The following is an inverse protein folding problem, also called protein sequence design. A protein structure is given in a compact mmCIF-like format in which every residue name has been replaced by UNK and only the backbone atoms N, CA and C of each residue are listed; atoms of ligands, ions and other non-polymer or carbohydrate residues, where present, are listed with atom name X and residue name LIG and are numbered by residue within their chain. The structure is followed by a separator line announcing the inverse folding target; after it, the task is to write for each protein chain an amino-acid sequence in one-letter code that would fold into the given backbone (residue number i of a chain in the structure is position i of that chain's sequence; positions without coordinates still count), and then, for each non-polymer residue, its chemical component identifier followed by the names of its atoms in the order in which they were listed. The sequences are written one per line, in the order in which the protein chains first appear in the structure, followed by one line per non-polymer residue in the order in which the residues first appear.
data_IF_098449039338
#
_entry.id   IF_098449039338
#
_cell.length_a   1.000
_cell.length_b   1.000
_cell.length_c   1.000
_cell.angle_alpha   90.00
_cell.angle_beta   90.00
_cell.angle_gamma   90.00
#
_symmetry.space_group_name_H-M   'P 1'
#
loop_
_entity.id
_entity.type
_entity.pdbx_description
1 polymer ?
#
# COMPACT_ATOMS: atom_id res chain seq x y z
N UNK A 1 13.94 17.46 40.15
CA UNK A 1 12.31 17.00 40.82
C UNK A 1 11.48 17.02 38.72
N UNK A 2 11.46 15.39 38.61
CA UNK A 2 10.90 15.64 37.44
C UNK A 2 10.32 13.76 37.44
N UNK A 3 10.34 13.11 37.91
CA UNK A 3 9.82 12.17 38.19
C UNK A 3 9.43 10.91 39.38
N UNK A 4 8.42 11.47 40.27
CA UNK A 4 8.33 11.47 41.20
C UNK A 4 6.56 10.93 41.28
N UNK A 5 5.84 11.09 40.40
CA UNK A 5 4.34 10.80 40.62
C UNK A 5 3.82 9.94 38.89
N UNK A 6 3.80 8.99 38.99
CA UNK A 6 3.36 7.79 37.74
C UNK A 6 2.78 6.59 38.73
N UNK A 7 1.90 6.52 39.47
CA UNK A 7 1.35 5.91 40.43
C UNK A 7 -0.67 6.16 39.89
N UNK A 8 -0.63 5.57 38.73
CA UNK A 8 -1.57 5.85 37.92
C UNK A 8 -1.46 4.16 36.96
N UNK A 9 -1.15 3.26 37.80
CA UNK A 9 -0.68 1.82 37.29
C UNK A 9 -2.09 1.44 36.77
N UNK A 10 -3.21 1.72 36.13
CA UNK A 10 -3.79 1.00 35.48
C UNK A 10 -4.02 1.02 34.16
N UNK A 11 -3.51 2.10 33.56
CA UNK A 11 -3.33 2.08 32.26
C UNK A 11 -2.30 0.96 31.47
N UNK A 12 -1.51 0.41 32.27
CA UNK A 12 -0.48 -0.85 31.38
C UNK A 12 -1.24 -1.72 31.30
N UNK A 13 -2.07 -2.79 31.70
CA UNK A 13 -2.43 -3.61 31.11
C UNK A 13 -3.55 -3.65 29.95
N UNK A 14 -3.91 -1.93 29.88
CA UNK A 14 -4.35 -1.74 28.45
C UNK A 14 -3.90 -1.54 27.41
N UNK A 15 -2.25 -1.13 27.44
CA UNK A 15 -1.45 -0.75 26.68
C UNK A 15 -0.96 -2.13 26.09
N UNK A 16 -0.62 -2.98 27.32
CA UNK A 16 -0.18 -4.27 26.86
C UNK A 16 -0.98 -5.16 26.36
N UNK A 17 -2.37 -5.34 25.99
CA UNK A 17 -3.41 -5.67 25.08
C UNK A 17 -3.58 -4.93 24.53
N UNK A 18 -2.99 -3.81 23.86
CA UNK A 18 -3.01 -2.99 22.79
C UNK A 18 -1.78 -3.11 21.52
N UNK A 19 -0.63 -3.46 22.45
CA UNK A 19 0.24 -3.70 21.86
C UNK A 19 0.54 -5.01 21.11
N UNK A 20 -0.25 -6.67 22.30
CA UNK A 20 -0.70 -7.16 21.96
C UNK A 20 -1.46 -7.78 20.70
N UNK A 21 -2.45 -7.05 20.37
CA UNK A 21 -3.43 -6.45 19.66
C UNK A 21 -2.77 -6.17 18.56
N UNK A 22 -1.98 -5.09 18.63
CA UNK A 22 -0.99 -4.61 17.05
C UNK A 22 -0.08 -5.56 16.51
N UNK A 23 0.53 -6.11 17.50
CA UNK A 23 1.64 -7.84 17.15
C UNK A 23 1.29 -8.54 16.47
N UNK A 24 -0.42 -9.09 17.28
CA UNK A 24 -1.04 -10.28 16.42
C UNK A 24 -1.76 -9.84 14.78
N UNK A 25 -1.67 -8.78 14.44
CA UNK A 25 -2.02 -8.52 13.22
C UNK A 25 -0.69 -8.49 12.96
N UNK A 26 -0.22 -9.90 12.27
CA UNK A 26 0.42 -10.39 11.10
C UNK A 26 0.35 -8.70 10.47
N UNK A 27 1.26 -8.43 9.98
CA UNK A 27 1.50 -7.22 8.81
C UNK A 27 0.58 -8.52 7.50
N UNK A 28 -0.66 -8.57 7.15
CA UNK A 28 -1.02 -9.24 6.20
C UNK A 28 -0.79 -8.00 4.82
N UNK A 29 -0.28 -7.99 4.14
CA UNK A 29 -0.04 -7.01 3.33
C UNK A 29 -1.37 -6.73 1.96
N UNK A 30 -2.28 -5.93 2.45
CA UNK A 30 -3.60 -5.83 1.96
C UNK A 30 -3.59 -5.95 0.73
N UNK A 31 -4.49 -6.54 -0.01
CA UNK A 31 -4.69 -7.23 -1.71
C UNK A 31 -3.99 -6.19 -2.29
N UNK A 32 -3.23 -6.40 -3.16
CA UNK A 32 -2.64 -5.26 -4.25
C UNK A 32 -3.68 -5.05 -5.35
N UNK A 33 -4.59 -3.90 -5.23
CA UNK A 33 -5.43 -3.37 -6.41
C UNK A 33 -4.46 -2.66 -7.04
N UNK A 34 -3.30 -2.65 -7.57
CA UNK A 34 -2.77 -2.80 -8.63
C UNK A 34 -2.70 -0.82 -9.12
N UNK A 35 -2.77 -0.08 -7.80
CA UNK A 35 -3.25 0.91 -8.34
C UNK A 35 -2.06 2.19 -8.49
N UNK A 36 -2.07 2.38 -9.88
CA UNK A 36 -1.38 3.42 -10.69
C UNK A 36 -0.89 4.93 -10.12
N UNK A 37 -1.12 5.15 -9.11
CA UNK A 37 -1.82 6.80 -8.32
C UNK A 37 -0.48 7.34 -8.45
N UNK A 38 0.76 6.73 -8.22
CA UNK A 38 2.28 7.74 -8.32
C UNK A 38 2.51 7.68 -9.88
N UNK A 39 1.72 7.36 -10.67
CA UNK A 39 2.23 7.16 -12.04
C UNK A 39 1.56 9.06 -12.31
N UNK A 40 0.56 9.31 -11.67
CA UNK A 40 0.51 10.50 -11.97
C UNK A 40 1.30 11.52 -10.98
N UNK A 41 2.48 11.72 -10.36
CA UNK A 41 3.28 12.43 -9.50
C UNK A 41 4.80 12.23 -10.26
N UNK A 42 5.35 10.95 -10.93
CA UNK A 42 6.40 10.36 -11.04
C UNK A 42 6.05 9.28 -11.88
N UNK A 43 7.24 8.69 -12.92
CA UNK A 43 7.26 7.55 -12.71
C UNK A 43 7.99 6.85 -12.36
N UNK A 44 7.93 5.52 -12.36
CA UNK A 44 8.77 4.43 -11.60
C UNK A 44 9.64 4.15 -12.45
N UNK A 45 10.77 3.14 -11.97
CA UNK A 45 11.94 3.09 -12.75
C UNK A 45 11.50 2.08 -14.08
N UNK A 46 10.32 1.36 -14.17
CA UNK A 46 9.84 0.96 -15.63
C UNK A 46 8.82 1.72 -16.03
N UNK A 47 8.68 3.31 -15.76
CA UNK A 47 7.62 3.89 -15.99
C UNK A 47 8.28 4.70 -17.43
N UNK A 48 7.70 5.55 -17.98
CA UNK A 48 7.52 6.67 -18.72
C UNK A 48 6.88 7.86 -18.51
N UNK A 49 7.65 8.72 -18.33
CA UNK A 49 6.47 10.33 -18.34
C UNK A 49 6.22 10.48 -19.95
N UNK A 50 4.90 10.90 -19.70
CA UNK A 50 4.04 11.82 -21.14
C UNK A 50 3.74 12.76 -20.81
N UNK A 51 4.72 14.58 -20.79
CA UNK A 51 4.65 15.33 -20.86
C UNK A 51 3.31 16.12 -21.13
N UNK A 52 2.85 15.68 -22.18
CA UNK A 52 1.11 15.97 -22.94
C UNK A 52 0.18 15.92 -21.59
N UNK A 53 0.32 14.54 -21.31
CA UNK A 53 -0.62 13.93 -20.21
C UNK A 53 -0.25 14.40 -18.82
N UNK A 54 1.18 14.95 -18.65
CA UNK A 54 1.76 14.88 -17.42
C UNK A 54 1.73 13.94 -16.22
N UNK A 55 1.21 12.78 -16.88
CA UNK A 55 1.54 11.31 -16.43
C UNK A 55 2.33 9.96 -16.68
N UNK A 56 2.30 9.23 -16.27
CA UNK A 56 3.00 8.11 -16.92
C UNK A 56 2.26 7.28 -17.86
N UNK A 57 2.93 6.96 -19.00
CA UNK A 57 2.28 7.08 -20.19
C UNK A 57 1.76 4.86 -20.31
N UNK A 58 2.22 4.60 -19.40
CA UNK A 58 1.31 3.07 -19.04
C UNK A 58 0.14 3.51 -17.61
N UNK A 59 -0.14 4.40 -17.67
CA UNK A 59 -1.54 4.88 -16.34
C UNK A 59 -2.30 4.88 -17.71
N UNK A 60 -3.67 3.46 -17.30
CA UNK A 60 -4.73 3.12 -17.26
C UNK A 60 -6.22 3.87 -17.27
N UNK A 61 -6.58 4.00 -17.93
CA UNK A 61 -8.28 4.95 -17.27
C UNK A 61 -8.49 4.18 -15.87
N UNK A 62 -8.62 3.26 -15.90
CA UNK A 62 -8.93 2.25 -14.36
C UNK A 62 -8.32 2.79 -13.52
N UNK A 63 -7.14 3.23 -13.67
CA UNK A 63 -5.80 4.54 -12.81
C UNK A 63 -5.32 2.53 -11.92
N UNK A 64 -4.70 1.54 -13.52
CA UNK A 64 -3.56 0.23 -12.81
C UNK A 64 -2.42 0.89 -14.55
N UNK A 65 -1.87 0.32 -13.45
CA UNK A 65 -0.37 0.13 -14.90
C UNK A 65 -0.79 -0.95 -15.70
N UNK A 66 -0.53 -0.82 -17.21
CA UNK A 66 -0.47 -1.45 -18.00
C UNK A 66 0.17 -2.58 -18.23
N UNK A 67 1.69 -2.30 -17.29
CA UNK A 67 2.91 -3.41 -17.73
C UNK A 67 2.87 -3.55 -16.74
N UNK A 68 1.60 -3.78 -15.49
CA UNK A 68 2.20 -4.92 -14.33
C UNK A 68 2.40 -6.34 -14.57
N UNK A 69 2.17 -6.43 -15.17
CA UNK A 69 2.45 -8.57 -15.65
C UNK A 69 3.56 -8.48 -15.61
N UNK A 70 4.23 -8.23 -16.78
CA UNK A 70 5.28 -7.37 -17.75
C UNK A 70 6.51 -7.43 -16.58
N UNK A 71 6.16 -6.57 -15.98
CA UNK A 71 7.46 -6.18 -15.19
C UNK A 71 7.48 -7.07 -13.93
N UNK A 72 6.45 -7.51 -13.52
CA UNK A 72 6.65 -8.67 -12.45
C UNK A 72 6.97 -9.93 -12.85
N UNK A 73 6.81 -10.24 -13.94
CA UNK A 73 7.27 -11.57 -14.78
C UNK A 73 8.86 -11.17 -15.26
N UNK A 74 9.28 -10.58 -15.39
CA UNK A 74 10.81 -9.45 -15.60
C UNK A 74 11.71 -9.98 -14.43
N UNK A 75 11.22 -9.02 -13.28
CA UNK A 75 11.73 -9.30 -11.82
C UNK A 75 12.06 -10.35 -11.29
N UNK A 76 11.03 -11.61 -11.78
CA UNK A 76 10.65 -12.82 -11.25
C UNK A 76 11.67 -13.98 -11.74
N UNK A 77 12.03 -13.63 -13.09
CA UNK A 77 13.06 -14.03 -14.01
C UNK A 77 14.31 -13.38 -13.42
N UNK A 78 14.51 -12.33 -13.09
CA UNK A 78 16.02 -11.74 -12.66
C UNK A 78 16.25 -12.57 -11.22
N UNK A 79 14.98 -13.24 -10.65
CA UNK A 79 15.35 -13.90 -9.08
C UNK A 79 15.94 -12.85 -8.11
N UNK A 80 15.50 -11.50 -8.00
CA UNK A 80 15.66 -10.59 -6.93
C UNK A 80 15.37 -11.24 -5.88
N UNK A 81 16.02 -10.62 -5.13
CA UNK A 81 15.90 -10.58 -3.71
C UNK A 81 14.62 -9.65 -3.16
N UNK A 82 14.71 -8.42 -3.72
CA UNK A 82 13.86 -7.49 -3.30
C UNK A 82 13.76 -6.97 -4.57
N UNK A 83 11.78 -6.74 -5.14
CA UNK A 83 11.38 -6.18 -6.00
C UNK A 83 11.21 -4.76 -5.98
N UNK A 84 11.51 -4.36 -6.95
CA UNK A 84 11.11 -2.64 -7.41
C UNK A 84 9.93 -2.55 -7.05
N UNK A 85 9.31 -2.95 -8.21
CA UNK A 85 8.20 -2.76 -8.09
C UNK A 85 6.88 -3.27 -7.59
N UNK A 86 5.98 -2.90 -7.21
CA UNK A 86 4.87 -3.76 -6.11
C UNK A 86 5.15 -3.22 -4.69
N UNK A 87 6.68 -2.83 -4.47
CA UNK A 87 6.84 -2.46 -2.99
C UNK A 87 5.53 -1.87 -2.47
N UNK A 88 5.12 -0.38 -2.98
CA UNK A 88 4.53 0.41 -2.43
C UNK A 88 2.71 -0.25 -2.67
N UNK A 89 2.51 -1.13 -3.15
CA UNK A 89 1.32 -1.81 -2.55
C UNK A 89 0.77 -2.15 -1.58
N UNK A 90 1.82 -2.22 -0.61
CA UNK A 90 1.37 -2.62 1.44
C UNK A 90 1.67 -1.60 1.61
N UNK A 91 2.85 -0.08 1.25
CA UNK A 91 2.91 0.90 2.37
C UNK A 91 2.12 1.79 2.06
N UNK A 92 1.28 2.21 1.21
CA UNK A 92 0.83 3.00 0.52
C UNK A 92 -0.68 3.23 1.16
N UNK A 93 -1.13 3.46 2.80
CA UNK A 93 -2.26 3.72 3.09
C UNK A 93 -3.09 5.06 2.89
N UNK A 94 -2.49 5.78 2.59
CA UNK A 94 -2.80 7.13 2.34
C UNK A 94 -3.43 7.70 0.66
N UNK A 95 -3.31 6.86 -0.02
CA UNK A 95 -3.50 6.55 -1.53
C UNK A 95 -5.02 6.69 -1.47
N UNK A 96 -5.92 7.83 -1.69
CA UNK A 96 -7.24 7.86 -2.11
C UNK A 96 -8.24 6.84 -3.49
N UNK A 97 -7.06 6.85 -4.10
CA UNK A 97 -7.30 5.93 -5.23
C UNK A 97 -7.30 4.74 -5.13
N UNK A 98 -6.59 4.03 -4.18
CA UNK A 98 -6.56 2.45 -3.52
C UNK A 98 -7.42 2.22 -2.69
N UNK A 99 -7.98 3.57 -1.92
CA UNK A 99 -8.35 3.45 -0.75
C UNK A 99 -10.10 3.41 -0.94
N UNK A 100 -10.46 4.21 -2.74
CA UNK A 100 -11.99 3.61 -2.94
C UNK A 100 -12.36 2.78 -3.78
N UNK A 101 -11.09 2.13 -4.55
CA UNK A 101 -11.15 1.07 -5.12
C UNK A 101 -11.41 -0.33 -3.74
N UNK A 102 -10.52 -0.24 -2.62
CA UNK A 102 -11.04 -1.17 -2.15
C UNK A 102 -12.36 -0.71 -1.21
N UNK A 103 -12.88 0.05 -1.38
CA UNK A 103 -14.50 0.23 -0.56
C UNK A 103 -15.74 -0.10 -0.97
N UNK A 104 -15.15 -0.11 -3.15
CA UNK A 104 -15.94 -0.83 -3.84
C UNK A 104 -16.08 -2.03 -3.93
N UNK A 105 -14.97 -2.70 -3.54
CA UNK A 105 -14.64 -3.92 -3.56
C UNK A 105 -15.46 -4.58 -2.67
N UNK A 106 -15.54 -4.07 -1.03
CA UNK A 106 -15.93 -4.51 -0.03
C UNK A 106 -17.90 -4.71 -0.28
N UNK A 107 -18.13 -3.15 -0.73
CA UNK A 107 -19.66 -2.81 -0.85
C UNK A 107 -20.04 -4.32 -2.13
N UNK A 108 -19.09 -4.48 -2.92
CA UNK A 108 -19.68 -5.49 -4.19
C UNK A 108 -19.50 -7.27 -3.02
N UNK A 109 -18.58 -7.28 -2.84
CA UNK A 109 -18.75 -8.99 -1.74
C UNK A 109 -19.44 -8.67 -0.70
N UNK A 110 -20.07 -7.49 0.08
CA UNK A 110 -21.42 -7.59 0.73
C UNK A 110 -22.47 -7.68 -0.05
N UNK A 111 -22.95 -7.78 -0.98
CA UNK A 111 -24.21 -7.62 -2.06
C UNK A 111 -24.47 -8.65 -2.43
N UNK A 112 -23.81 -9.62 -1.70
CA UNK A 112 -24.51 -11.72 -2.52
C UNK A 112 -24.66 -12.30 -1.19
#
# INVERSE_FOLDING_TARGET
MFFDDFDDLDGIEEFDKLFEKMNKIEQQCPVCVQCGYCCKHTPCYYGKWNEEKNQCEYLTEDNKCAKYNEIVEYESKLNLKVKMFGSGCCLNYLNPVRLNKLKRLKENDESI
#
